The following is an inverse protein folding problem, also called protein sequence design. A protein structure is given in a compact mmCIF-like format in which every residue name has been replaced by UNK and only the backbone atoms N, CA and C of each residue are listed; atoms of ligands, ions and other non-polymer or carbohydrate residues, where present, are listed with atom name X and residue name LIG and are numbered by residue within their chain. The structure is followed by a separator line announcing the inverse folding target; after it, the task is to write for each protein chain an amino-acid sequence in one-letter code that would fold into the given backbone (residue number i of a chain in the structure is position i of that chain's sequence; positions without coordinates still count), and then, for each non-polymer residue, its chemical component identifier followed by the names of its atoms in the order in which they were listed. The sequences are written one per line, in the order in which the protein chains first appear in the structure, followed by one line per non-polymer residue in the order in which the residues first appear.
data_IF_430240394008
#
_entry.id   IF_430240394008
#
_cell.length_a   1.000
_cell.length_b   1.000
_cell.length_c   1.000
_cell.angle_alpha   90.00
_cell.angle_beta   90.00
_cell.angle_gamma   90.00
#
_symmetry.space_group_name_H-M   'P 1'
#
loop_
_entity.id
_entity.type
_entity.pdbx_description
1 polymer ?
#
# COMPACT_ATOMS: atom_id res chain seq x y z
N UNK A 1 -13.11 8.81 6.87
CA UNK A 1 -12.20 9.62 6.40
C UNK A 1 -12.88 10.50 5.05
N UNK A 2 -14.29 10.16 5.04
CA UNK A 2 -15.28 11.21 4.38
C UNK A 2 -15.02 12.56 3.93
N UNK A 3 -14.71 13.44 5.37
CA UNK A 3 -14.93 15.35 5.21
C UNK A 3 -13.35 15.49 4.45
N UNK A 4 -12.21 14.23 4.81
CA UNK A 4 -10.94 14.98 3.99
C UNK A 4 -11.42 14.72 2.25
N UNK A 5 -12.31 13.46 1.86
CA UNK A 5 -12.39 13.52 0.87
C UNK A 5 -13.50 14.50 0.01
N UNK A 6 -14.41 14.75 0.80
CA UNK A 6 -15.65 15.66 0.13
C UNK A 6 -14.72 17.08 0.25
N UNK A 7 -13.46 17.91 1.20
CA UNK A 7 -12.81 18.68 0.79
C UNK A 7 -12.05 18.78 -0.21
N UNK A 8 -11.68 17.89 -0.40
CA UNK A 8 -10.59 17.37 -1.92
C UNK A 8 -11.94 17.74 -3.23
N UNK A 9 -12.76 17.14 -3.25
CA UNK A 9 -14.03 17.29 -3.87
C UNK A 9 -14.69 18.88 -4.10
N UNK A 10 -14.63 19.65 -3.21
CA UNK A 10 -14.87 20.67 -3.27
C UNK A 10 -14.07 21.61 -3.50
N UNK A 11 -13.16 21.82 -2.96
CA UNK A 11 -11.79 22.61 -3.56
C UNK A 11 -11.03 22.35 -4.60
N UNK A 12 -11.16 21.18 -5.46
CA UNK A 12 -10.13 20.32 -6.17
C UNK A 12 -8.84 20.47 -5.87
N UNK A 13 -8.18 20.28 -4.48
CA UNK A 13 -7.05 20.41 -4.16
C UNK A 13 -6.40 18.86 -4.27
N UNK A 14 -5.29 18.75 -4.65
CA UNK A 14 -4.28 17.68 -4.38
C UNK A 14 -4.26 16.85 -2.87
N UNK A 15 -4.12 16.09 -2.77
CA UNK A 15 -4.07 15.74 -1.44
C UNK A 15 -2.74 14.30 -1.27
N UNK A 16 -2.09 14.19 -0.73
CA UNK A 16 -0.83 13.31 -0.39
C UNK A 16 -0.96 12.52 0.75
N UNK A 17 -1.17 11.53 0.83
CA UNK A 17 -1.47 10.04 2.28
C UNK A 17 -0.45 10.01 2.47
N UNK A 18 0.09 9.35 4.12
CA UNK A 18 1.33 8.69 4.29
C UNK A 18 0.56 8.09 5.58
N UNK A 19 0.63 6.64 5.17
CA UNK A 19 -0.01 5.61 5.91
C UNK A 19 0.83 4.42 5.74
N UNK A 20 1.03 3.67 6.86
CA UNK A 20 1.44 2.16 6.77
C UNK A 20 0.28 1.46 6.33
N UNK A 21 -1.35 1.80 6.56
CA UNK A 21 -2.41 0.81 6.35
C UNK A 21 -3.25 0.66 5.20
N UNK A 22 -2.70 -0.07 4.31
CA UNK A 22 -3.30 -0.72 3.22
C UNK A 22 -4.68 -0.60 2.95
N UNK A 23 -5.74 -0.92 4.10
CA UNK A 23 -6.70 -0.62 3.77
C UNK A 23 -7.33 0.94 3.64
N UNK A 24 -6.96 1.43 4.63
CA UNK A 24 -6.64 2.96 4.38
C UNK A 24 -6.71 3.78 2.99
N UNK A 25 -5.65 3.09 2.36
CA UNK A 25 -5.00 3.52 0.98
C UNK A 25 -6.05 2.72 0.12
N UNK A 26 -6.40 1.72 0.09
CA UNK A 26 -7.63 1.30 -0.87
C UNK A 26 -8.86 1.97 -0.59
N UNK A 27 -9.12 2.76 0.40
CA UNK A 27 -10.55 3.82 0.40
C UNK A 27 -10.44 5.14 -0.26
N UNK A 28 -9.19 5.59 0.36
CA UNK A 28 -9.02 6.92 -0.52
C UNK A 28 -8.06 7.65 -1.62
N UNK A 29 -6.99 6.53 -1.86
CA UNK A 29 -6.13 6.91 -2.82
C UNK A 29 -6.48 6.70 -3.97
N UNK A 30 -6.48 7.34 -5.22
CA UNK A 30 -5.90 6.62 -6.40
C UNK A 30 -4.94 6.05 -7.00
N UNK A 31 -3.87 6.62 -6.47
CA UNK A 31 -2.59 6.02 -6.85
C UNK A 31 -1.70 6.23 -5.58
N UNK A 32 -0.83 5.03 -5.83
CA UNK A 32 0.03 4.95 -4.74
C UNK A 32 1.25 4.48 -4.71
N UNK A 33 2.30 5.15 -4.03
CA UNK A 33 3.69 5.24 -4.09
C UNK A 33 4.08 4.10 -3.31
N UNK A 34 4.87 3.00 -2.95
CA UNK A 34 5.39 2.09 -2.14
C UNK A 34 6.66 2.20 -1.83
N UNK A 35 7.07 2.94 -0.25
CA UNK A 35 8.34 3.04 -0.15
C UNK A 35 8.93 2.12 0.86
N UNK A 36 10.70 1.88 0.70
CA UNK A 36 11.12 0.92 1.08
C UNK A 36 13.01 1.70 1.84
N UNK A 37 13.39 1.87 2.59
CA UNK A 37 14.39 2.03 2.78
C UNK A 37 14.73 3.82 2.57
N UNK A 38 13.68 4.58 1.88
CA UNK A 38 14.07 6.09 1.29
C UNK A 38 13.35 6.14 0.09
N UNK A 39 13.08 4.96 -0.62
CA UNK A 39 13.06 5.17 -2.29
C UNK A 39 11.35 4.34 -2.13
N UNK A 40 11.09 5.05 -3.55
CA UNK A 40 9.87 4.24 -4.22
C UNK A 40 10.44 2.99 -4.74
N UNK A 41 9.64 2.21 -4.32
CA UNK A 41 9.92 0.51 -4.97
C UNK A 41 9.05 0.22 -5.69
N UNK A 42 7.58 1.00 -5.69
CA UNK A 42 6.84 0.35 -6.52
C UNK A 42 5.76 1.94 -6.37
N UNK A 43 5.20 2.40 -7.97
CA UNK A 43 4.12 3.14 -8.28
C UNK A 43 3.07 2.53 -8.93
N UNK A 44 1.81 2.57 -9.13
CA UNK A 44 0.72 2.54 -9.37
C UNK A 44 -0.30 2.92 -9.02
N UNK A 45 -1.47 2.81 -9.82
CA UNK A 45 -2.65 2.59 -9.16
C UNK A 45 -3.36 1.99 -8.19
N UNK A 46 -3.98 2.33 -7.38
CA UNK A 46 -4.73 1.30 -6.00
C UNK A 46 -4.88 0.18 -6.63
N UNK A 47 -5.80 -0.20 -7.81
CA UNK A 47 -6.03 -1.65 -8.25
C UNK A 47 -5.34 -2.17 -8.77
N UNK A 48 -4.30 -1.48 -9.67
CA UNK A 48 -3.15 -2.54 -10.16
C UNK A 48 -2.25 -2.90 -8.54
N UNK A 49 -2.01 -1.87 -7.68
CA UNK A 49 -1.21 -2.13 -6.79
C UNK A 49 -1.29 -3.22 -6.03
N UNK A 50 -3.02 -3.75 -5.82
CA UNK A 50 -3.42 -4.33 -4.70
C UNK A 50 -3.75 -5.97 -5.65
N UNK A 51 -4.44 -5.60 -6.75
CA UNK A 51 -4.55 -7.00 -7.97
C UNK A 51 -3.62 -7.80 -8.37
N UNK A 52 -2.63 -6.98 -9.04
CA UNK A 52 -1.25 -7.19 -9.69
C UNK A 52 0.42 -6.58 -9.03
N UNK A 53 0.49 -6.49 -7.54
CA UNK A 53 1.36 -6.10 -7.26
C UNK A 53 2.59 -6.80 -7.81
N UNK A 54 3.61 -5.90 -8.36
CA UNK A 54 5.08 -6.12 -8.79
C UNK A 54 5.75 -6.35 -7.98
N UNK A 55 6.42 -5.09 -6.91
CA UNK A 55 7.48 -5.55 -6.13
C UNK A 55 7.46 -6.67 -5.02
N UNK A 56 8.37 -7.34 -5.20
CA UNK A 56 8.43 -8.44 -3.59
C UNK A 56 8.15 -7.85 -2.27
N UNK A 57 8.56 -6.60 -2.37
CA UNK A 57 8.03 -5.81 -1.41
C UNK A 57 6.60 -5.79 -0.86
N UNK A 58 5.76 -5.08 -2.36
CA UNK A 58 4.91 -4.80 -1.82
C UNK A 58 3.62 -6.22 -1.72
N UNK A 59 4.06 -7.40 -2.44
CA UNK A 59 3.17 -7.96 -2.51
C UNK A 59 3.42 -9.25 -0.95
N UNK A 60 4.60 -8.55 -0.51
CA UNK A 60 4.85 -8.64 0.92
C UNK A 60 4.13 -8.23 1.96
N UNK A 61 3.59 -6.72 2.09
CA UNK A 61 2.57 -5.77 2.79
C UNK A 61 1.79 -6.33 2.45
N UNK A 62 0.85 -6.38 1.48
CA UNK A 62 -0.41 -7.21 0.80
C UNK A 62 -0.80 -8.68 1.55
N UNK A 63 -0.08 -9.68 1.67
CA UNK A 63 0.04 -10.70 2.47
C UNK A 63 0.20 -10.62 3.45
N UNK A 64 0.12 -10.07 4.39
CA UNK A 64 0.12 -9.56 5.58
C UNK A 64 -0.91 -8.66 6.04
N UNK A 65 -1.67 -8.41 5.23
CA UNK A 65 -3.60 -8.25 5.56
C UNK A 65 -4.40 -9.14 5.96
N UNK A 66 -4.82 -8.98 7.15
CA UNK A 66 -5.88 -9.40 7.62
C UNK A 66 -7.02 -9.68 6.56
N UNK A 67 -7.43 -11.10 6.07
CA UNK A 67 -8.22 -11.33 5.63
C UNK A 67 -9.69 -11.22 6.61
N UNK A 68 -10.76 -11.34 6.30
CA UNK A 68 -11.99 -11.52 6.50
C UNK A 68 -12.42 -12.99 7.27
N UNK A 69 -11.69 -13.95 6.88
CA UNK A 69 -11.42 -15.30 7.03
C UNK A 69 -10.75 -15.98 7.95
N UNK A 70 -9.88 -14.75 8.29
CA UNK A 70 -8.87 -15.28 9.86
C UNK A 70 -9.54 -14.96 10.94
N UNK A 71 -8.41 -16.13 11.75
CA UNK A 71 -9.25 -16.44 13.21
C UNK A 71 -7.98 -14.96 13.87
N UNK A 72 -9.31 -14.40 14.63
CA UNK A 72 -8.84 -13.56 15.53
C UNK A 72 -7.72 -14.09 16.18
N UNK A 73 -6.55 -12.63 16.39
CA UNK A 73 -5.41 -12.64 17.35
C UNK A 73 -4.51 -13.73 16.70
N UNK A 74 -4.33 -14.33 15.58
CA UNK A 74 -3.55 -15.38 15.20
C UNK A 74 -1.93 -14.48 15.36
N UNK A 75 -0.94 -14.68 15.87
CA UNK A 75 0.44 -14.64 15.19
C UNK A 75 0.89 -14.68 13.96
N UNK A 76 1.36 -13.91 13.10
CA UNK A 76 2.02 -14.05 12.04
C UNK A 76 3.16 -14.23 11.80
N UNK A 77 3.97 -14.91 11.45
CA UNK A 77 5.46 -14.88 11.73
C UNK A 77 6.23 -14.29 10.50
N UNK A 78 6.42 -13.15 11.09
CA UNK A 78 7.04 -12.18 9.98
C UNK A 78 8.56 -12.60 10.04
N UNK A 79 8.82 -12.99 8.68
CA UNK A 79 9.94 -13.57 8.21
C UNK A 79 11.23 -12.18 7.70
N UNK A 80 12.61 -11.98 7.86
CA UNK A 80 13.27 -11.00 7.70
C UNK A 80 12.71 -10.56 6.16
N UNK A 81 13.27 -9.27 5.73
CA UNK A 81 13.42 -9.00 4.22
C UNK A 81 14.50 -9.62 4.16
N UNK A 82 14.43 -9.97 2.53
CA UNK A 82 15.52 -10.06 2.09
C UNK A 82 15.34 -9.53 0.47
N UNK A 83 16.84 -8.30 0.76
CA UNK A 83 16.80 -7.21 0.31
C UNK A 83 17.38 -7.09 -0.98
N UNK A 84 17.80 -8.78 -1.16
CA UNK A 84 18.40 -9.03 -2.39
C UNK A 84 17.65 -9.49 -3.73
N UNK A 85 16.12 -9.29 -3.59
CA UNK A 85 15.13 -9.96 -4.35
C UNK A 85 14.30 -8.35 -5.13
N UNK A 86 14.97 -7.28 -4.54
CA UNK A 86 14.78 -5.95 -4.58
C UNK A 86 15.05 -5.67 -6.28
N UNK A 87 14.08 -5.20 -7.55
CA UNK A 87 14.63 -5.30 -8.66
C UNK A 87 14.82 -3.50 -8.57
N UNK A 88 15.43 -3.22 -9.25
CA UNK A 88 15.49 -1.30 -9.86
C UNK A 88 13.99 -1.22 -10.04
N UNK A 89 13.83 0.11 -8.98
CA UNK A 89 12.26 0.58 -9.29
C UNK A 89 12.49 0.83 -11.24
N UNK A 90 11.86 0.42 -11.61
CA UNK A 90 11.26 0.89 -13.25
C UNK A 90 9.80 1.78 -12.85
N UNK A 91 9.84 2.91 -12.89
CA UNK A 91 8.33 3.62 -12.90
C UNK A 91 7.41 3.75 -13.67
#
# INVERSE_FOLDING_TARGET
LDLMHDLQQETQMAMIFITHDLGVVAEICDDVAVMYGGKIVEYSDVFELFDHPKHPYTKRLLGLMPKLTDKPKQLIDIKPIDTTLFPEFQG
#
